data_IF_527177911388
#
_entry.id   IF_527177911388
#
_cell.length_a   1.000
_cell.length_b   1.000
_cell.length_c   1.000
_cell.angle_alpha   90.00
_cell.angle_beta   90.00
_cell.angle_gamma   90.00
#
_symmetry.space_group_name_H-M   'P 1'
#
loop_
_entity.id
_entity.type
_entity.pdbx_description
1 polymer ?
#
# COMPACT_ATOMS: atom_id res chain seq x y z
N UNK A 1 17.05 -16.66 4.90
CA UNK A 1 17.09 -16.92 3.97
C UNK A 1 16.26 -15.28 2.92
N UNK A 2 16.19 -14.95 2.14
CA UNK A 2 15.76 -13.52 1.57
C UNK A 2 14.44 -14.33 0.89
N UNK A 3 13.46 -13.17 1.62
CA UNK A 3 12.29 -13.45 0.60
C UNK A 3 11.76 -12.65 -0.03
N UNK A 4 12.71 -12.06 -0.93
CA UNK A 4 12.17 -10.88 -2.18
C UNK A 4 10.81 -11.62 -3.15
N UNK A 5 11.13 -12.75 -3.51
CA UNK A 5 10.41 -13.07 -4.19
C UNK A 5 8.59 -13.17 -3.66
N UNK A 6 9.02 -13.63 -2.29
CA UNK A 6 7.53 -13.77 -2.11
C UNK A 6 7.27 -12.58 -1.64
N UNK A 7 7.92 -11.76 -1.11
CA UNK A 7 7.28 -10.84 -0.70
C UNK A 7 6.76 -9.49 -1.61
N UNK A 8 7.55 -9.77 -3.33
CA UNK A 8 7.08 -9.28 -4.11
C UNK A 8 5.68 -9.95 -4.68
N UNK A 9 5.46 -11.17 -4.49
CA UNK A 9 4.46 -12.03 -4.90
C UNK A 9 3.20 -11.03 -3.51
N UNK A 10 3.61 -10.95 -2.44
CA UNK A 10 2.18 -10.28 -1.19
C UNK A 10 2.13 -9.08 -1.70
N UNK A 11 3.12 -8.15 -2.16
CA UNK A 11 3.21 -6.53 -2.27
C UNK A 11 1.82 -6.72 -3.84
N UNK A 12 2.41 -7.09 -4.47
CA UNK A 12 1.35 -7.46 -6.09
C UNK A 12 0.42 -7.77 -5.43
N UNK A 13 -0.12 -9.06 -4.63
CA UNK A 13 -1.60 -9.69 -4.26
C UNK A 13 -2.31 -8.22 -3.65
N UNK A 14 -1.47 -7.56 -2.91
CA UNK A 14 -2.64 -6.14 -2.27
C UNK A 14 -2.45 -4.86 -2.94
N UNK A 15 -1.88 -5.25 -4.44
CA UNK A 15 -2.47 -3.92 -5.14
C UNK A 15 -3.58 -4.42 -6.51
N UNK A 16 -4.40 -4.54 -5.75
CA UNK A 16 -5.60 -4.99 -6.55
C UNK A 16 -6.08 -3.71 -7.23
N UNK A 17 -7.08 -2.42 -6.23
CA UNK A 17 -7.67 -1.58 -7.02
C UNK A 17 -7.55 -0.65 -5.94
N UNK A 18 -8.07 0.87 -6.51
CA UNK A 18 -8.21 2.30 -5.69
C UNK A 18 -9.75 1.77 -4.70
N UNK A 19 -9.63 1.54 -3.43
CA UNK A 19 -10.16 1.56 -2.55
C UNK A 19 -11.58 2.35 -2.20
N UNK A 20 -10.75 3.25 -3.03
CA UNK A 20 -11.86 4.97 -3.04
C UNK A 20 -12.32 5.22 -4.67
N UNK A 21 -11.83 5.00 -5.88
CA UNK A 21 -12.46 5.08 -6.79
C UNK A 21 -12.55 4.03 -8.23
N UNK A 22 -11.88 2.67 -7.64
CA UNK A 22 -11.75 1.37 -8.13
C UNK A 22 -10.83 1.50 -9.33
N UNK A 23 -10.11 2.37 -9.44
CA UNK A 23 -8.92 2.23 -10.14
C UNK A 23 -7.93 0.91 -10.13
N UNK A 24 -8.05 0.17 -11.63
CA UNK A 24 -7.80 -1.37 -11.27
C UNK A 24 -6.42 -1.34 -12.12
N UNK A 25 -6.11 -0.17 -12.52
CA UNK A 25 -4.40 -0.68 -13.37
C UNK A 25 -3.46 -0.62 -12.70
N UNK A 26 -2.60 -1.53 -12.14
CA UNK A 26 -1.71 -1.67 -11.38
C UNK A 26 -0.31 -0.50 -11.56
N UNK A 27 0.12 0.25 -12.37
CA UNK A 27 0.67 0.96 -12.88
C UNK A 27 -0.02 2.22 -12.17
N UNK A 28 -1.37 2.34 -12.12
CA UNK A 28 -1.53 3.64 -11.25
C UNK A 28 -1.58 3.69 -9.88
N UNK A 29 -1.52 2.25 -9.46
CA UNK A 29 -1.96 2.10 -7.62
C UNK A 29 -0.66 2.48 -6.90
N UNK A 30 -0.91 2.39 -5.94
CA UNK A 30 -0.16 3.31 -4.80
C UNK A 30 -0.53 2.69 -3.38
N UNK A 31 0.82 3.17 -2.00
CA UNK A 31 -0.19 2.67 -1.10
C UNK A 31 0.49 3.64 0.06
N UNK A 32 -1.20 4.24 0.45
CA UNK A 32 -0.88 5.41 1.56
C UNK A 32 -1.14 4.63 2.99
N UNK A 33 -0.05 5.09 3.48
CA UNK A 33 -0.24 5.03 4.98
C UNK A 33 -1.27 5.85 5.74
N UNK A 34 -2.32 4.93 6.33
CA UNK A 34 -3.26 4.92 7.31
C UNK A 34 -2.88 5.38 8.73
N UNK A 35 -2.02 4.43 9.51
CA UNK A 35 -1.35 4.39 10.68
C UNK A 35 -0.32 4.64 10.70
N UNK A 36 0.57 4.10 11.70
CA UNK A 36 1.72 4.38 11.86
C UNK A 36 2.54 3.78 10.55
N UNK A 37 3.81 4.46 9.63
CA UNK A 37 4.97 4.35 8.56
C UNK A 37 5.72 3.72 9.20
N UNK A 38 6.52 2.32 9.38
CA UNK A 38 7.87 1.85 9.89
C UNK A 38 8.96 2.21 8.77
N UNK A 39 8.37 1.90 7.29
CA UNK A 39 9.36 1.87 6.15
C UNK A 39 8.49 2.30 4.98
N UNK A 40 8.77 2.23 3.73
CA UNK A 40 8.45 2.30 2.75
C UNK A 40 8.53 1.01 1.75
N UNK A 41 7.35 0.78 2.14
CA UNK A 41 7.13 -0.99 1.21
C UNK A 41 7.74 -1.11 0.05
N UNK A 42 7.59 -0.40 -0.80
CA UNK A 42 8.07 -0.53 -2.29
C UNK A 42 9.58 -0.63 -2.25
N UNK A 43 10.36 -0.22 -1.36
CA UNK A 43 11.67 0.23 -1.47
C UNK A 43 12.23 -1.12 -0.58
N UNK A 44 11.79 -1.59 0.09
CA UNK A 44 12.20 -2.34 1.56
C UNK A 44 11.88 -3.76 1.15
N UNK A 45 11.70 -4.56 0.23
CA UNK A 45 10.88 -5.47 -0.11
C UNK A 45 12.26 -7.25 -0.05
N UNK A 46 13.34 -5.94 -0.29
CA UNK A 46 14.36 -6.84 -0.37
C UNK A 46 14.98 -7.07 1.14
N UNK A 47 14.95 -6.61 2.02
CA UNK A 47 15.33 -6.36 3.37
C UNK A 47 14.62 -6.75 4.63
N UNK A 48 13.28 -7.05 4.17
CA UNK A 48 12.07 -6.73 5.08
C UNK A 48 11.75 -8.88 5.23
N UNK A 49 11.29 -9.65 6.44
CA UNK A 49 10.66 -10.32 6.04
C UNK A 49 9.16 -10.58 5.98
N UNK A 50 8.61 -11.43 5.75
CA UNK A 50 7.13 -11.59 5.44
C UNK A 50 6.44 -11.13 6.30
N UNK A 51 6.81 -11.09 7.46
CA UNK A 51 5.62 -10.98 8.97
C UNK A 51 5.72 -9.44 8.74
N UNK A 52 6.94 -9.06 8.94
CA UNK A 52 7.20 -7.37 8.40
C UNK A 52 6.04 -6.55 7.47
N UNK A 53 6.40 -7.38 6.11
CA UNK A 53 5.51 -7.05 5.39
C UNK A 53 4.20 -7.08 5.72
N UNK A 54 3.54 -7.88 6.06
CA UNK A 54 2.47 -8.34 6.10
C UNK A 54 1.82 -7.29 7.26
N UNK A 55 2.19 -7.29 8.63
CA UNK A 55 1.99 -6.14 9.25
C UNK A 55 1.93 -4.92 8.81
N UNK A 56 2.93 -4.53 7.72
CA UNK A 56 3.11 -3.00 6.94
C UNK A 56 1.42 -2.88 6.32
N UNK A 57 1.29 -3.98 5.49
CA UNK A 57 0.01 -3.95 4.95
C UNK A 57 -1.22 -3.38 5.91
N UNK A 58 -1.20 -3.88 6.90
CA UNK A 58 -2.36 -3.74 8.19
C UNK A 58 -2.49 -2.08 8.20
N UNK A 59 -1.24 -1.35 7.84
CA UNK A 59 -1.35 0.34 8.04
C UNK A 59 -1.52 0.92 6.94
N UNK A 60 -1.63 0.41 5.56
CA UNK A 60 -1.71 1.27 4.19
C UNK A 60 -3.31 0.79 3.82
N UNK A 61 -3.50 1.62 2.57
CA UNK A 61 -4.99 1.43 1.82
C UNK A 61 -4.23 1.39 0.46
N UNK A 62 -4.70 0.65 -0.73
CA UNK A 62 -4.46 0.71 -2.00
C UNK A 62 -5.26 1.92 -2.34
N UNK A 63 -4.40 3.31 -3.19
CA UNK A 63 -5.20 3.86 -4.22
C UNK A 63 -4.46 4.24 -4.87
N UNK A 64 -5.58 4.79 -6.09
CA UNK A 64 -4.44 5.47 -7.21
C UNK A 64 -3.98 6.74 -7.25
N UNK A 65 -3.04 7.02 -8.05
CA UNK A 65 -1.96 8.58 -7.95
C UNK A 65 -3.17 9.53 -7.76
N UNK A 66 -4.11 9.38 -8.36
CA UNK A 66 -5.17 10.80 -8.01
C UNK A 66 -5.52 10.79 -6.64
N UNK A 67 -5.83 9.71 -6.39
CA UNK A 67 -6.69 9.83 -4.68
C UNK A 67 -5.85 9.49 -3.89
N UNK A 68 -4.62 9.23 -3.92
CA UNK A 68 -3.64 9.62 -3.37
C UNK A 68 -3.17 10.87 -3.06
N UNK A 69 -3.30 11.58 -4.00
CA UNK A 69 -2.51 12.81 -4.10
C UNK A 69 -3.78 14.07 -3.25
N UNK A 70 -5.23 13.27 -3.55
CA UNK A 70 -6.34 13.98 -3.01
C UNK A 70 -6.27 13.88 -1.47
N UNK A 71 -5.76 12.43 -0.96
CA UNK A 71 -5.87 12.16 0.62
C UNK A 71 -4.43 13.44 0.85
N UNK A 72 -3.43 13.68 0.24
CA UNK A 72 -2.36 14.24 1.32
C UNK A 72 -2.72 15.43 1.15
N UNK A 73 -3.67 16.44 0.14
CA UNK A 73 -4.06 17.80 -0.09
C UNK A 73 -5.32 17.79 0.73
N UNK A 74 -5.75 16.62 1.52
CA UNK A 74 -7.12 16.74 2.35
C UNK A 74 -8.06 16.84 1.30
N UNK A 75 -8.00 16.78 0.38
CA UNK A 75 -9.57 16.87 -0.59
C UNK A 75 -10.55 15.97 -0.28
N UNK A 76 -10.29 14.94 -0.02
CA UNK A 76 -10.73 13.73 0.73
C UNK A 76 -9.84 13.11 1.80
N UNK A 77 -10.47 12.52 2.58
CA UNK A 77 -10.05 11.69 3.44
C UNK A 77 -10.88 10.05 3.82
N UNK A 78 -10.11 9.58 4.75
CA UNK A 78 -9.85 7.64 4.35
C UNK A 78 -10.36 7.78 5.67
N UNK A 79 -11.24 7.08 6.45
CA UNK A 79 -11.56 6.42 7.34
C UNK A 79 -11.92 5.32 7.69
N UNK A 80 -10.73 4.95 8.32
CA UNK A 80 -10.73 3.17 8.64
C UNK A 80 -11.57 2.13 9.43
N UNK A 81 -12.56 3.02 10.26
CA UNK A 81 -13.38 2.79 11.24
C UNK A 81 -14.83 3.45 10.91
N UNK A 82 -14.74 3.45 9.46
CA UNK A 82 -16.12 3.77 8.87
C UNK A 82 -16.75 2.86 7.73
#
# INVERSE_FOLDING_TARGET
>A
MKCYHNNKKIYNSHKTKCCICGETEKCCLEFHHIGTKHFNISKSLKYITEEQLINEFKQVICVCKNCHSKLHNKIIQYDRNS
#
